data_IF_589731150981
#
_entry.id   IF_589731150981
#
_cell.length_a   1.000
_cell.length_b   1.000
_cell.length_c   1.000
_cell.angle_alpha   90.00
_cell.angle_beta   90.00
_cell.angle_gamma   90.00
#
_symmetry.space_group_name_H-M   'P 1'
#
loop_
_entity.id
_entity.type
_entity.pdbx_description
1 polymer ?
#
# COMPACT_ATOMS: atom_id res chain seq x y z
N UNK A 1 6.61 9.38 -52.00
CA UNK A 1 7.94 9.02 -52.87
C UNK A 1 8.60 7.41 -51.68
N UNK A 2 8.00 6.39 -52.63
CA UNK A 2 8.48 5.18 -52.61
C UNK A 2 10.15 4.32 -52.03
N UNK A 3 10.36 4.60 -50.63
CA UNK A 3 11.16 3.69 -50.80
C UNK A 3 11.07 2.07 -50.89
N UNK A 4 12.47 2.18 -51.83
CA UNK A 4 12.56 0.97 -52.84
C UNK A 4 12.91 -0.40 -51.96
N UNK A 5 12.13 -1.55 -51.87
CA UNK A 5 12.73 -2.67 -50.52
C UNK A 5 14.09 -3.09 -50.49
N UNK A 6 14.88 -2.86 -49.67
CA UNK A 6 16.15 -3.31 -49.64
C UNK A 6 16.49 -4.29 -49.87
N UNK A 7 17.77 -4.69 -50.96
CA UNK A 7 17.50 -6.00 -51.00
C UNK A 7 19.03 -6.79 -50.61
N UNK A 8 19.01 -8.14 -49.98
CA UNK A 8 19.86 -8.84 -49.05
C UNK A 8 20.76 -8.78 -49.51
N UNK A 9 21.21 -9.53 -50.75
CA UNK A 9 22.25 -9.68 -51.56
C UNK A 9 23.15 -8.25 -51.38
N UNK A 10 22.75 -7.06 -51.78
CA UNK A 10 23.49 -5.68 -51.76
C UNK A 10 23.76 -5.58 -50.22
N UNK A 11 22.76 -5.67 -49.31
CA UNK A 11 23.44 -5.54 -47.75
C UNK A 11 24.65 -6.47 -47.07
N UNK A 12 24.22 -7.60 -47.57
CA UNK A 12 25.60 -8.92 -47.52
C UNK A 12 26.79 -8.20 -47.68
N UNK A 13 26.78 -7.82 -49.08
CA UNK A 13 28.01 -7.40 -49.77
C UNK A 13 28.58 -6.24 -49.08
N UNK A 14 27.82 -5.60 -48.91
CA UNK A 14 28.17 -3.78 -48.12
C UNK A 14 28.83 -4.09 -46.48
N UNK A 15 27.80 -5.31 -45.57
CA UNK A 15 28.47 -5.58 -44.28
C UNK A 15 30.10 -6.71 -44.22
N UNK A 16 29.93 -7.13 -45.66
CA UNK A 16 30.98 -8.26 -45.81
C UNK A 16 32.45 -7.08 -45.90
N UNK A 17 32.27 -6.29 -46.89
CA UNK A 17 33.08 -5.12 -47.26
C UNK A 17 33.45 -4.51 -46.00
N UNK A 18 32.32 -3.89 -45.14
CA UNK A 18 32.86 -2.86 -43.49
C UNK A 18 33.42 -3.66 -42.86
N UNK A 19 33.01 -5.15 -42.48
CA UNK A 19 32.99 -6.01 -41.02
C UNK A 19 33.82 -7.64 -41.80
N UNK A 20 34.18 -7.41 -42.71
CA UNK A 20 34.94 -9.00 -43.00
C UNK A 20 34.30 -9.89 -42.60
N UNK A 21 35.59 -10.81 -41.61
CA UNK A 21 34.62 -12.30 -40.81
C UNK A 21 34.53 -11.92 -39.53
N UNK A 22 33.89 -10.63 -39.56
CA UNK A 22 32.73 -10.48 -38.06
C UNK A 22 31.47 -10.19 -38.68
N UNK A 23 31.25 -10.25 -39.99
CA UNK A 23 30.11 -9.67 -40.98
C UNK A 23 28.56 -11.46 -40.30
N UNK A 24 27.44 -10.39 -40.26
CA UNK A 24 26.59 -11.24 -39.87
C UNK A 24 26.74 -12.75 -41.14
N UNK A 25 26.06 -13.76 -41.17
CA UNK A 25 25.53 -14.66 -41.71
C UNK A 25 24.34 -14.48 -42.79
N UNK A 26 24.80 -14.78 -43.77
CA UNK A 26 23.52 -14.48 -44.95
C UNK A 26 21.92 -14.76 -44.20
N UNK A 27 21.77 -15.97 -43.80
CA UNK A 27 20.23 -16.01 -43.09
C UNK A 27 20.18 -14.96 -41.99
N UNK A 28 21.17 -14.35 -41.33
CA UNK A 28 20.46 -13.30 -40.53
C UNK A 28 20.78 -12.06 -41.12
N UNK A 29 21.21 -11.56 -41.87
CA UNK A 29 21.14 -10.67 -42.68
C UNK A 29 19.58 -10.14 -43.36
N UNK A 30 19.21 -11.45 -44.09
CA UNK A 30 18.19 -11.88 -44.86
C UNK A 30 16.89 -11.70 -44.04
N UNK A 31 17.13 -12.36 -42.79
CA UNK A 31 15.88 -12.19 -41.30
C UNK A 31 15.85 -10.64 -41.50
N UNK A 32 16.39 -9.92 -41.13
CA UNK A 32 16.69 -7.83 -40.96
C UNK A 32 16.28 -7.48 -41.82
N UNK A 33 16.93 -7.85 -43.39
CA UNK A 33 16.00 -7.03 -44.37
C UNK A 33 14.73 -7.12 -45.02
N UNK A 34 14.10 -8.19 -44.34
CA UNK A 34 12.50 -8.87 -44.14
C UNK A 34 12.05 -8.11 -43.24
N UNK A 35 12.74 -8.28 -42.30
CA UNK A 35 11.91 -7.03 -40.94
C UNK A 35 11.87 -5.83 -41.87
N UNK A 36 13.01 -5.01 -42.26
CA UNK A 36 13.12 -3.86 -42.19
C UNK A 36 11.95 -3.65 -43.70
N UNK A 37 12.03 -4.03 -44.70
CA UNK A 37 11.25 -4.40 -45.98
C UNK A 37 9.55 -4.35 -45.30
N UNK A 38 9.36 -4.95 -43.86
CA UNK A 38 8.01 -5.04 -43.83
C UNK A 38 7.73 -3.88 -42.69
N UNK A 39 8.53 -2.84 -42.61
CA UNK A 39 8.41 -1.31 -41.61
C UNK A 39 9.07 -1.29 -40.11
N UNK A 40 9.96 -2.63 -39.87
CA UNK A 40 10.63 -2.22 -39.07
C UNK A 40 11.71 -1.11 -38.92
N UNK A 41 11.13 -0.63 -38.01
CA UNK A 41 12.04 0.40 -37.70
C UNK A 41 13.44 0.53 -36.98
N UNK A 42 13.06 -0.65 -35.52
CA UNK A 42 13.77 -0.77 -34.39
C UNK A 42 15.22 -1.95 -34.74
N UNK A 43 16.57 -1.90 -34.70
CA UNK A 43 17.42 -2.59 -34.75
C UNK A 43 17.68 -3.84 -33.32
N UNK A 44 17.03 -3.29 -31.96
CA UNK A 44 16.98 -4.04 -30.87
C UNK A 44 16.25 -5.11 -30.99
N UNK A 45 16.41 -6.17 -30.39
CA UNK A 45 15.67 -7.50 -30.38
C UNK A 45 14.64 -7.24 -29.71
N UNK A 46 13.80 -7.90 -30.24
CA UNK A 46 12.01 -8.08 -30.09
C UNK A 46 11.98 -8.70 -28.35
N UNK A 47 11.15 -8.44 -27.44
CA UNK A 47 10.97 -9.18 -26.46
C UNK A 47 10.67 -10.38 -26.97
N UNK A 48 11.86 -11.20 -26.38
CA UNK A 48 11.43 -12.97 -26.73
C UNK A 48 10.43 -13.07 -25.65
N UNK A 49 9.77 -14.35 -25.65
CA UNK A 49 8.95 -14.64 -24.63
C UNK A 49 9.86 -15.52 -23.50
N UNK A 50 9.48 -14.84 -22.44
CA UNK A 50 9.92 -15.56 -21.09
C UNK A 50 9.16 -16.43 -20.29
N UNK A 51 10.03 -17.52 -19.32
CA UNK A 51 8.78 -18.94 -19.24
C UNK A 51 7.73 -18.03 -18.77
N UNK A 52 6.55 -18.70 -19.23
CA UNK A 52 4.96 -18.87 -19.17
C UNK A 52 4.81 -19.29 -17.66
N UNK A 53 4.82 -18.88 -16.67
CA UNK A 53 4.25 -18.88 -15.13
C UNK A 53 3.87 -17.83 -14.24
N UNK A 54 4.36 -16.56 -14.94
CA UNK A 54 3.85 -15.68 -14.18
C UNK A 54 2.12 -15.08 -13.91
N UNK A 55 1.10 -15.86 -14.71
CA UNK A 55 0.34 -15.21 -14.55
C UNK A 55 -0.64 -16.21 -13.36
N UNK A 56 -0.49 -17.43 -13.67
CA UNK A 56 -1.14 -18.61 -12.35
C UNK A 56 -0.30 -18.52 -11.16
N UNK A 57 0.66 -18.46 -11.23
CA UNK A 57 1.28 -18.05 -9.75
C UNK A 57 0.73 -16.72 -9.20
N UNK A 58 0.31 -15.29 -9.67
CA UNK A 58 0.25 -14.63 -9.58
C UNK A 58 -1.90 -14.50 -8.85
N UNK A 59 -1.95 -15.42 -9.78
CA UNK A 59 -3.36 -16.32 -9.64
C UNK A 59 -3.80 -16.69 -8.41
N UNK A 60 -3.46 -17.74 -8.00
CA UNK A 60 -2.88 -18.78 -6.45
C UNK A 60 -2.59 -17.61 -5.73
N UNK A 61 -1.68 -16.96 -5.53
CA UNK A 61 -1.21 -16.44 -4.38
C UNK A 61 -2.43 -14.94 -3.85
N UNK A 62 -3.02 -14.59 -5.05
CA UNK A 62 -4.61 -13.32 -5.01
C UNK A 62 -5.54 -14.02 -4.10
N UNK A 63 -5.80 -15.52 -4.47
CA UNK A 63 -6.79 -15.91 -4.03
C UNK A 63 -6.70 -16.44 -2.24
N UNK A 64 -5.36 -16.55 -2.66
CA UNK A 64 -4.85 -16.75 -0.81
C UNK A 64 -4.86 -15.94 0.63
N UNK A 65 -4.39 -14.58 -0.50
CA UNK A 65 -4.79 -13.17 0.36
C UNK A 65 -6.15 -12.92 0.19
N UNK A 66 -7.15 -13.51 -0.49
CA UNK A 66 -8.53 -13.26 -0.64
C UNK A 66 -8.76 -13.68 0.61
N UNK A 67 -8.86 -14.97 0.60
CA UNK A 67 -9.36 -15.53 2.22
C UNK A 67 -8.48 -15.11 3.48
N UNK A 68 -7.28 -14.92 3.48
CA UNK A 68 -6.69 -14.47 4.43
C UNK A 68 -5.58 -13.41 4.24
N UNK A 69 -5.72 -12.45 4.52
CA UNK A 69 -4.46 -11.36 4.67
C UNK A 69 -3.57 -11.58 5.52
N UNK A 70 -3.31 -12.51 6.58
CA UNK A 70 -2.43 -12.31 7.50
C UNK A 70 -1.68 -13.18 7.06
N UNK A 71 -1.49 -14.05 6.43
CA UNK A 71 -0.45 -15.59 5.46
C UNK A 71 0.84 -14.43 6.04
N UNK A 72 1.93 -15.82 6.16
CA UNK A 72 3.08 -15.61 5.87
C UNK A 72 3.55 -16.00 4.95
N UNK A 73 4.51 -15.61 4.42
CA UNK A 73 5.37 -15.74 3.20
C UNK A 73 5.56 -17.64 2.84
N UNK A 74 6.01 -18.00 4.36
CA UNK A 74 6.17 -19.24 4.12
C UNK A 74 5.02 -20.37 3.98
N UNK A 75 4.10 -19.62 4.63
CA UNK A 75 2.68 -20.12 4.11
C UNK A 75 2.54 -20.54 3.08
N UNK A 76 2.61 -19.02 2.48
CA UNK A 76 1.91 -18.97 1.05
C UNK A 76 3.22 -19.62 0.18
N UNK A 77 3.92 -20.10 0.29
CA UNK A 77 4.95 -20.53 -0.39
C UNK A 77 5.08 -22.23 -0.44
N UNK A 78 4.33 -22.74 0.58
CA UNK A 78 4.32 -24.21 1.14
C UNK A 78 2.47 -24.61 0.29
N UNK A 79 1.68 -23.70 0.14
CA UNK A 79 0.15 -23.94 -0.49
C UNK A 79 0.02 -23.76 -1.75
N UNK A 80 0.98 -22.46 -2.39
CA UNK A 80 1.11 -22.41 -4.01
C UNK A 80 2.02 -23.09 -4.61
N UNK A 81 3.26 -24.02 -3.63
CA UNK A 81 4.44 -24.30 -3.89
C UNK A 81 5.87 -23.88 -5.02
N UNK A 82 5.75 -22.28 -4.57
CA UNK A 82 6.84 -21.71 -4.93
C UNK A 82 7.75 -21.10 -4.22
N UNK A 83 8.66 -21.67 -4.55
CA UNK A 83 9.94 -20.71 -3.73
C UNK A 83 9.57 -19.12 -3.39
N UNK A 84 9.96 -18.92 -1.81
CA UNK A 84 9.74 -18.07 -1.07
C UNK A 84 10.00 -16.50 -1.50
N UNK A 85 11.48 -16.67 -2.56
CA UNK A 85 11.58 -15.61 -3.41
C UNK A 85 10.33 -15.04 -3.99
N UNK A 86 10.29 -15.85 -5.13
CA UNK A 86 8.95 -15.71 -6.02
C UNK A 86 7.31 -15.38 -5.33
N UNK A 87 7.33 -15.62 -4.39
CA UNK A 87 6.12 -15.38 -3.24
C UNK A 87 6.47 -13.69 -2.75
N UNK A 88 7.95 -13.39 -2.30
CA UNK A 88 8.32 -12.00 -2.21
C UNK A 88 7.96 -10.94 -3.33
N UNK A 89 8.46 -11.39 -4.35
CA UNK A 89 8.55 -10.59 -5.90
C UNK A 89 7.12 -10.46 -6.11
N UNK A 90 6.36 -11.82 -6.17
CA UNK A 90 5.27 -11.24 -6.59
C UNK A 90 3.82 -10.55 -5.93
N UNK A 91 4.29 -10.47 -4.71
CA UNK A 91 3.60 -9.72 -3.67
C UNK A 91 4.40 -8.21 -3.96
N UNK A 92 5.49 -8.31 -4.13
CA UNK A 92 5.82 -6.31 -4.16
C UNK A 92 6.01 -6.07 -5.25
N UNK A 93 6.19 -6.73 -6.65
CA UNK A 93 6.49 -6.18 -7.73
C UNK A 93 5.27 -5.91 -8.93
N UNK A 94 4.15 -7.31 -8.03
CA UNK A 94 3.24 -7.90 -9.14
C UNK A 94 1.78 -7.27 -8.64
N UNK A 95 1.80 -7.47 -7.73
CA UNK A 95 0.59 -6.96 -6.90
C UNK A 95 0.68 -5.67 -5.72
N UNK A 96 1.64 -4.86 -6.29
CA UNK A 96 2.28 -3.68 -5.40
C UNK A 96 1.72 -3.55 -3.75
N UNK A 97 1.93 -5.37 -3.27
CA UNK A 97 1.15 -5.21 -1.63
C UNK A 97 2.58 -4.45 -0.67
N UNK A 98 2.17 -4.09 0.07
CA UNK A 98 3.53 -3.91 1.57
C UNK A 98 2.77 -4.54 2.82
N UNK A 99 3.50 -5.09 3.49
CA UNK A 99 3.45 -5.74 5.04
C UNK A 99 2.97 -4.35 5.71
N UNK A 100 1.81 -4.54 6.32
CA UNK A 100 1.71 -3.43 7.19
C UNK A 100 0.87 -4.04 8.36
N UNK A 101 1.63 -3.70 9.36
CA UNK A 101 1.24 -4.37 10.95
C UNK A 101 -0.08 -3.84 11.34
N UNK A 102 -0.48 -4.86 12.02
CA UNK A 102 -1.96 -4.72 12.32
C UNK A 102 -2.05 -3.76 13.82
N UNK A 103 -3.40 -3.19 13.46
CA UNK A 103 -3.43 -2.25 14.87
C UNK A 103 -3.63 -2.33 16.22
N UNK A 104 -2.95 -1.80 17.46
CA UNK A 104 -3.61 -2.59 18.24
C UNK A 104 -4.84 -1.88 18.57
N UNK A 105 -6.46 -2.79 19.32
CA UNK A 105 -7.63 -2.10 18.97
C UNK A 105 -7.80 -1.93 20.47
N UNK A 106 -8.42 -1.24 21.46
CA UNK A 106 -8.69 -1.61 22.78
C UNK A 106 -9.74 -2.97 23.44
N UNK A 107 -10.20 -3.06 22.57
CA UNK A 107 -11.22 -4.18 23.19
C UNK A 107 -11.87 -4.86 22.15
N UNK A 108 -12.02 -6.80 21.98
CA UNK A 108 -12.92 -7.19 21.51
C UNK A 108 -14.45 -7.04 21.53
N UNK A 109 -14.60 -5.88 20.26
CA UNK A 109 -16.51 -5.30 20.60
C UNK A 109 -17.43 -6.69 20.49
N UNK A 110 -18.50 -6.82 21.37
CA UNK A 110 -19.32 -7.55 21.23
C UNK A 110 -20.42 -6.96 20.21
N UNK A 111 -21.32 -7.50 19.52
CA UNK A 111 -22.37 -7.12 18.46
C UNK A 111 -23.31 -5.59 19.23
N UNK A 112 -23.49 -6.21 20.51
CA UNK A 112 -24.32 -5.53 21.32
C UNK A 112 -23.11 -3.79 21.15
N UNK A 113 -21.77 -3.75 21.36
CA UNK A 113 -21.52 -2.83 21.82
C UNK A 113 -20.97 -2.14 20.45
N UNK A 114 -20.92 -2.60 19.29
CA UNK A 114 -20.99 -1.95 18.38
C UNK A 114 -22.18 -1.44 17.99
N UNK A 115 -23.70 -2.31 18.18
CA UNK A 115 -25.01 -1.43 18.16
C UNK A 115 -25.08 -0.15 18.73
N UNK A 116 -24.22 -0.30 20.19
CA UNK A 116 -24.61 0.80 20.88
C UNK A 116 -23.32 1.85 20.47
N UNK A 117 -22.54 1.46 19.97
CA UNK A 117 -21.84 2.95 19.29
C UNK A 117 -22.44 3.15 18.01
N UNK A 118 -22.81 2.82 17.32
CA UNK A 118 -23.64 2.90 16.01
C UNK A 118 -25.00 3.99 16.71
N UNK A 119 -25.97 4.05 17.44
CA UNK A 119 -26.92 4.69 17.89
C UNK A 119 -26.46 5.50 18.50
N UNK A 120 -25.44 5.92 19.34
CA UNK A 120 -24.74 6.82 20.00
C UNK A 120 -24.19 7.69 18.61
N UNK A 121 -23.55 7.61 17.68
CA UNK A 121 -22.91 8.05 16.32
C UNK A 121 -23.87 8.83 15.87
N UNK A 122 -25.34 7.94 15.57
CA UNK A 122 -26.21 8.56 15.02
C UNK A 122 -26.79 9.80 15.85
N UNK A 123 -27.21 9.74 16.93
CA UNK A 123 -27.81 10.58 17.79
C UNK A 123 -27.17 11.94 18.02
N UNK A 124 -25.80 11.92 17.62
CA UNK A 124 -25.13 13.06 18.10
C UNK A 124 -25.12 13.88 16.59
N UNK A 125 -25.14 12.99 15.49
CA UNK A 125 -25.22 13.39 14.36
C UNK A 125 -26.73 14.48 14.53
N UNK A 126 -27.70 14.00 14.82
CA UNK A 126 -29.05 14.22 14.46
C UNK A 126 -29.23 15.85 15.18
N UNK A 127 -28.53 15.48 16.46
CA UNK A 127 -29.14 16.29 17.37
C UNK A 127 -28.48 16.96 17.92
N UNK A 128 -27.00 16.44 18.23
CA UNK A 128 -25.97 17.31 18.56
C UNK A 128 -25.67 17.48 20.59
N UNK A 129 -26.76 16.40 20.86
CA UNK A 129 -27.57 15.88 22.25
C UNK A 129 -26.68 15.24 22.60
N UNK A 130 -25.96 15.68 23.82
CA UNK A 130 -24.85 14.40 25.47
C UNK A 130 -25.94 13.88 25.72
N UNK A 131 -26.28 12.54 25.02
CA UNK A 131 -27.19 11.46 25.79
C UNK A 131 -26.01 10.40 26.09
N UNK A 132 -25.40 9.71 25.66
CA UNK A 132 -24.39 9.17 26.38
C UNK A 132 -23.35 8.95 25.45
N UNK A 133 -22.18 8.34 26.27
CA UNK A 133 -20.76 7.31 26.12
C UNK A 133 -20.93 6.12 25.30
N UNK A 134 -20.86 5.32 24.96
CA UNK A 134 -20.67 3.71 24.64
C UNK A 134 -19.45 2.99 25.23
N UNK A 135 -19.49 2.43 25.98
CA UNK A 135 -18.69 1.53 26.53
C UNK A 135 -17.22 1.20 25.74
N UNK A 136 -15.65 1.15 25.65
CA UNK A 136 -14.90 0.79 25.07
C UNK A 136 -14.60 1.80 23.59
N UNK A 137 -15.26 2.89 23.95
CA UNK A 137 -14.94 3.55 22.72
C UNK A 137 -13.73 4.82 22.93
N UNK A 138 -12.75 4.68 23.60
CA UNK A 138 -11.65 6.03 23.35
C UNK A 138 -11.16 6.52 22.00
N UNK A 139 -11.67 6.04 20.73
CA UNK A 139 -11.74 6.72 19.76
C UNK A 139 -12.63 7.43 19.27
N UNK A 140 -13.67 7.54 20.65
CA UNK A 140 -15.29 8.81 19.79
C UNK A 140 -14.88 9.41 21.30
N UNK A 141 -13.54 9.76 21.93
CA UNK A 141 -13.14 10.63 23.14
C UNK A 141 -12.00 11.50 22.65
N UNK A 142 -12.48 12.85 22.29
CA UNK A 142 -11.53 14.08 21.94
C UNK A 142 -9.98 13.74 22.73
N UNK A 143 -10.45 14.06 24.19
CA UNK A 143 -9.31 13.39 25.18
C UNK A 143 -8.48 12.60 24.41
N UNK A 144 -8.86 11.45 24.69
CA UNK A 144 -8.01 9.65 24.15
C UNK A 144 -7.29 10.08 22.64
N UNK A 145 -8.04 10.04 21.64
CA UNK A 145 -7.66 10.22 20.30
C UNK A 145 -7.11 11.78 19.93
N UNK A 146 -6.81 12.72 20.45
CA UNK A 146 -6.46 13.92 20.37
C UNK A 146 -5.49 14.75 20.97
N UNK A 147 -5.82 14.49 22.28
CA UNK A 147 -5.29 15.56 23.29
C UNK A 147 -4.33 15.02 23.90
N UNK A 148 -4.46 13.74 24.74
CA UNK A 148 -3.70 12.96 25.10
C UNK A 148 -2.61 12.88 24.23
N UNK A 149 -2.46 12.27 23.06
CA UNK A 149 -1.83 11.70 22.58
C UNK A 149 -0.61 13.13 21.86
N UNK A 150 -0.99 14.42 21.47
CA UNK A 150 -0.66 15.29 20.88
C UNK A 150 0.20 15.71 22.52
N UNK A 151 -0.49 15.67 23.90
CA UNK A 151 0.36 16.16 25.27
C UNK A 151 1.71 15.49 25.01
N UNK A 152 1.12 14.16 25.25
CA UNK A 152 2.40 13.04 25.35
C UNK A 152 3.76 13.14 25.03
N UNK A 153 3.85 13.44 23.65
CA UNK A 153 4.29 13.03 22.08
C UNK A 153 5.70 14.22 22.39
N UNK A 154 5.44 15.32 22.78
CA UNK A 154 7.25 15.78 23.69
C UNK A 154 7.75 15.51 24.87
N UNK A 155 6.80 14.34 25.33
CA UNK A 155 7.06 13.89 26.70
C UNK A 155 8.02 12.82 26.61
N UNK A 156 7.55 12.21 25.39
CA UNK A 156 7.98 11.04 24.97
C UNK A 156 9.69 10.82 25.11
N UNK A 157 9.93 9.37 25.71
CA UNK A 157 11.33 9.34 26.47
C UNK A 157 12.30 10.40 26.74
N UNK A 158 11.46 11.03 27.57
CA UNK A 158 12.20 11.91 28.79
C UNK A 158 12.03 11.26 30.18
N UNK A 159 13.02 11.33 30.90
CA UNK A 159 12.64 10.93 32.37
C UNK A 159 12.99 12.14 32.95
N UNK A 160 11.84 11.81 33.77
CA UNK A 160 11.46 12.92 34.68
C UNK A 160 11.98 12.43 36.09
N UNK A 161 12.76 12.99 36.95
CA UNK A 161 13.41 12.38 38.35
C UNK A 161 12.51 13.02 39.93
N UNK A 162 11.19 13.38 39.36
CA UNK A 162 10.49 14.42 40.35
C UNK A 162 8.87 15.17 40.01
N UNK A 163 7.99 14.64 40.52
CA UNK A 163 6.57 15.04 40.19
C UNK A 163 6.55 16.51 39.45
N UNK A 164 6.99 17.17 40.54
CA UNK A 164 7.29 18.72 39.68
C UNK A 164 7.87 19.03 38.36
N UNK A 165 8.61 18.62 38.03
CA UNK A 165 9.39 18.51 36.78
C UNK A 165 8.05 18.24 35.68
N UNK A 166 7.33 16.67 36.26
CA UNK A 166 6.27 16.11 35.46
C UNK A 166 5.26 17.25 34.97
N UNK A 167 4.69 17.97 36.15
CA UNK A 167 3.62 18.89 36.01
C UNK A 167 4.21 20.06 35.07
N UNK A 168 5.40 20.76 35.08
CA UNK A 168 6.03 21.81 34.55
C UNK A 168 5.82 21.29 33.09
N UNK A 169 6.42 19.95 32.50
CA UNK A 169 6.04 19.38 31.69
C UNK A 169 4.92 19.36 30.87
N UNK A 170 4.16 19.05 31.73
CA UNK A 170 2.50 18.90 31.36
C UNK A 170 2.17 20.12 31.08
N UNK A 171 2.19 21.21 31.85
CA UNK A 171 1.62 22.76 31.83
C UNK A 171 2.35 23.12 30.72
N UNK A 172 3.22 23.03 30.06
CA UNK A 172 4.17 23.54 28.93
C UNK A 172 4.09 22.98 27.35
N UNK A 173 3.34 21.67 27.70
CA UNK A 173 2.72 20.71 26.56
C UNK A 173 1.58 21.55 26.69
N UNK A 174 -0.02 21.20 27.73
CA UNK A 174 -0.52 22.02 27.27
C UNK A 174 -1.26 23.93 26.52
N UNK A 175 -0.36 24.82 27.50
CA UNK A 175 0.00 25.90 26.94
C UNK A 175 0.35 25.97 25.52
N UNK A 176 1.47 25.05 24.90
CA UNK A 176 1.57 25.29 23.29
C UNK A 176 0.64 24.20 22.58
N UNK A 177 -0.57 23.46 22.93
CA UNK A 177 -0.99 23.16 22.08
C UNK A 177 -2.05 24.35 22.02
N UNK A 178 -2.81 24.68 23.13
CA UNK A 178 -3.75 25.84 23.10
C UNK A 178 -3.17 27.37 22.43
N UNK A 179 -2.21 27.56 22.32
CA UNK A 179 -1.81 28.42 21.79
C UNK A 179 -1.27 28.31 20.35
N UNK A 180 -1.21 27.34 19.77
CA UNK A 180 -1.30 26.47 18.51
C UNK A 180 -2.12 26.06 18.06
N UNK A 181 -3.80 26.25 18.81
CA UNK A 181 -4.39 25.54 17.95
C UNK A 181 -4.74 24.18 17.67
N UNK A 182 -3.57 23.09 17.97
CA UNK A 182 -2.88 21.73 17.81
C UNK A 182 -4.42 20.75 17.97
N UNK A 183 -5.22 20.97 18.53
CA UNK A 183 -5.82 20.02 19.35
C UNK A 183 -7.20 20.43 18.72
N UNK A 184 -7.59 19.16 17.52
CA UNK A 184 -8.39 19.70 16.69
C UNK A 184 -10.07 18.54 16.93
N UNK A 185 -9.34 17.46 18.07
CA UNK A 185 -10.36 16.38 18.08
C UNK A 185 -12.03 16.81 18.56
N UNK A 186 -12.84 17.93 18.72
CA UNK A 186 -13.93 18.74 19.12
C UNK A 186 -14.59 18.40 17.35
N UNK A 187 -13.86 18.99 16.38
CA UNK A 187 -13.82 19.37 15.45
C UNK A 187 -14.20 18.10 14.07
N UNK A 188 -12.81 17.46 14.79
CA UNK A 188 -12.94 15.53 13.59
C UNK A 188 -14.08 14.86 14.31
N UNK A 189 -15.14 15.20 15.53
CA UNK A 189 -16.09 14.29 15.95
C UNK A 189 -17.17 13.67 15.05
N UNK A 190 -17.99 15.06 14.42
CA UNK A 190 -18.82 14.30 13.17
C UNK A 190 -18.23 13.48 12.20
N UNK A 191 -16.65 13.58 11.78
CA UNK A 191 -16.31 12.46 11.09
C UNK A 191 -15.88 11.21 11.48
N UNK A 192 -15.41 11.09 12.64
CA UNK A 192 -15.49 9.82 13.29
C UNK A 192 -16.90 9.35 13.85
N UNK A 193 -18.02 10.12 14.28
CA UNK A 193 -19.18 9.58 14.57
C UNK A 193 -19.78 8.69 12.67
N UNK A 194 -19.42 9.64 11.70
CA UNK A 194 -20.05 9.05 10.54
C UNK A 194 -18.86 7.57 10.36
N UNK A 195 -17.34 7.40 10.43
CA UNK A 195 -17.13 6.14 10.04
C UNK A 195 -17.52 5.08 11.03
N UNK A 196 -17.56 5.36 12.09
CA UNK A 196 -18.50 4.62 13.16
C UNK A 196 -19.80 3.74 12.39
N UNK A 197 -20.62 4.56 11.84
CA UNK A 197 -21.66 4.44 11.71
C UNK A 197 -21.71 3.28 10.31
N UNK A 198 -20.47 4.34 9.53
CA UNK A 198 -19.89 2.99 8.02
C UNK A 198 -19.21 2.26 8.29
N UNK A 199 -18.68 1.94 9.37
CA UNK A 199 -18.18 1.04 9.72
C UNK A 199 -18.81 -0.37 10.76
N UNK A 200 -20.56 -0.15 10.45
CA UNK A 200 -21.16 -1.05 11.42
C UNK A 200 -20.91 -1.37 13.32
N UNK A 201 -20.20 0.39 13.76
CA UNK A 201 -19.97 -0.10 14.92
C UNK A 201 -18.38 -0.32 15.47
N UNK A 202 -17.87 -0.69 14.31
CA UNK A 202 -16.38 -1.17 14.71
C UNK A 202 -15.30 -0.27 14.78
N UNK A 203 -14.38 -0.30 15.67
CA UNK A 203 -13.66 0.69 15.52
C UNK A 203 -12.77 1.51 14.46
N UNK A 204 -12.63 3.05 14.43
CA UNK A 204 -12.25 3.74 13.45
C UNK A 204 -11.30 3.78 13.05
N UNK A 205 -10.13 3.02 13.85
CA UNK A 205 -8.74 2.67 13.31
C UNK A 205 -8.41 1.44 13.41
N UNK A 206 -8.20 1.49 12.04
CA UNK A 206 -8.28 0.00 10.91
C UNK A 206 -8.06 -0.48 10.20
N UNK A 207 -9.25 0.91 9.23
CA UNK A 207 -8.96 0.25 7.93
C UNK A 207 -8.42 1.68 6.93
#
# INVERSE_FOLDING_TARGET
>A
MCQRPYSTRVSLRGLQEACGESALPYRTVARRVKAFNEGRQNVADMRRPGRPSVSEEVYALSALLESDRRHTIRELARETGLANTTVLDVLKERLGMRKIASRWVPHDLTEMQKWLRCDAARKRLERYELLYHPPYSPDLSPCDFDLIPKMKEPLRGIRFRTVPEILQAVDRSIRTINTTGAAKGILRLPHRWQRVVHNAGDYTEGQ
#
